data_IF_538796190876
#
_entry.id   IF_538796190876
#
_cell.length_a   1.000
_cell.length_b   1.000
_cell.length_c   1.000
_cell.angle_alpha   90.00
_cell.angle_beta   90.00
_cell.angle_gamma   90.00
#
_symmetry.space_group_name_H-M   'P 1'
#
loop_
_entity.id
_entity.type
_entity.pdbx_description
1 polymer ?
#
# COMPACT_ATOMS: atom_id res chain seq x y z
N UNK A 1 13.72 -15.97 -2.51
CA UNK A 1 13.33 -14.46 -2.75
C UNK A 1 12.33 -13.70 -3.35
N UNK A 2 11.54 -14.08 -4.22
CA UNK A 2 10.62 -13.47 -4.51
C UNK A 2 9.09 -13.19 -3.27
N UNK A 3 9.24 -14.11 -2.56
CA UNK A 3 8.41 -14.03 -0.92
C UNK A 3 9.11 -13.10 -0.19
N UNK A 4 10.40 -13.00 0.22
CA UNK A 4 11.33 -11.59 0.36
C UNK A 4 10.46 -10.35 0.03
N UNK A 5 10.88 -10.14 -1.33
CA UNK A 5 10.96 -8.94 -1.82
C UNK A 5 9.42 -8.38 -1.49
N UNK A 6 8.57 -9.22 -1.63
CA UNK A 6 6.79 -8.96 -1.80
C UNK A 6 6.71 -8.58 -0.13
N UNK A 7 7.39 -9.52 1.06
CA UNK A 7 7.33 -8.53 1.94
C UNK A 7 8.05 -7.51 2.37
N UNK A 8 9.36 -7.07 2.10
CA UNK A 8 10.11 -5.96 1.95
C UNK A 8 9.25 -4.74 1.56
N UNK A 9 8.10 -4.66 0.29
CA UNK A 9 7.49 -3.52 -0.09
C UNK A 9 6.00 -3.55 0.92
N UNK A 10 5.57 -4.65 1.21
CA UNK A 10 4.69 -4.47 2.08
C UNK A 10 5.33 -3.93 3.02
N UNK A 11 5.85 -4.22 4.04
CA UNK A 11 6.90 -3.31 5.59
C UNK A 11 6.83 -1.93 5.01
N UNK A 12 7.72 -1.56 3.85
CA UNK A 12 7.84 -0.29 3.51
C UNK A 12 6.73 0.32 3.60
N UNK A 13 5.71 0.04 2.99
CA UNK A 13 4.79 0.72 2.87
C UNK A 13 3.80 1.13 3.96
N UNK A 14 4.03 -0.39 4.36
CA UNK A 14 3.60 -0.03 6.31
C UNK A 14 4.13 1.36 7.47
N UNK A 15 5.80 0.94 6.72
CA UNK A 15 6.25 2.10 7.70
C UNK A 15 5.77 3.69 6.73
N UNK A 16 5.74 3.29 5.38
CA UNK A 16 5.22 4.87 5.01
C UNK A 16 4.05 5.53 5.80
N UNK A 17 2.85 4.43 6.10
CA UNK A 17 1.34 4.73 6.89
C UNK A 17 1.68 5.20 8.04
N UNK A 18 2.63 4.67 9.01
CA UNK A 18 2.72 4.93 10.09
C UNK A 18 3.63 6.26 10.23
N UNK A 19 4.49 6.32 9.43
CA UNK A 19 5.46 7.89 8.88
C UNK A 19 4.25 9.34 8.58
N UNK A 20 3.37 8.52 7.58
CA UNK A 20 2.05 9.23 7.51
C UNK A 20 1.44 9.80 8.16
N UNK A 21 0.81 8.46 9.42
CA UNK A 21 0.30 9.38 10.59
C UNK A 21 0.89 9.99 11.34
N UNK A 22 2.37 9.86 12.22
CA UNK A 22 2.82 10.84 12.99
C UNK A 22 2.66 12.00 12.25
N UNK A 23 3.31 12.50 10.92
CA UNK A 23 2.56 13.86 10.49
C UNK A 23 1.61 14.27 10.35
N UNK A 24 0.61 13.16 10.63
CA UNK A 24 -0.52 14.04 10.85
C UNK A 24 -0.81 14.19 12.11
N UNK A 25 -0.64 13.82 13.40
CA UNK A 25 -0.93 13.61 14.40
C UNK A 25 0.04 15.04 15.20
N UNK A 26 1.39 15.07 14.39
CA UNK A 26 2.45 16.37 14.54
C UNK A 26 2.03 17.80 13.69
N UNK A 27 1.48 17.47 12.55
CA UNK A 27 1.34 18.64 11.09
C UNK A 27 -0.28 19.15 11.12
N UNK A 28 -1.23 18.39 11.86
CA UNK A 28 -2.52 19.20 12.14
C UNK A 28 -3.28 18.72 13.43
N UNK A 29 -4.34 19.95 13.54
CA UNK A 29 -4.93 20.55 15.11
C UNK A 29 -5.52 19.27 15.11
N UNK A 30 -6.00 17.99 16.14
CA UNK A 30 -7.25 17.29 16.00
C UNK A 30 -8.26 18.04 16.36
N UNK A 31 -9.54 16.99 15.92
CA UNK A 31 -10.39 17.20 15.19
C UNK A 31 -11.27 18.10 14.07
N UNK A 32 -9.69 18.57 13.50
CA UNK A 32 -10.22 19.01 12.30
C UNK A 32 -10.42 17.83 10.94
N UNK A 33 -11.44 18.42 10.21
CA UNK A 33 -11.45 17.46 8.44
C UNK A 33 -10.68 16.96 7.92
N UNK A 34 -9.36 18.00 8.11
CA UNK A 34 -8.17 17.31 7.47
C UNK A 34 -7.36 16.65 8.31
N UNK A 35 -7.15 16.31 9.87
CA UNK A 35 -7.09 15.54 10.68
C UNK A 35 -7.23 14.24 10.13
N UNK A 36 -9.05 13.95 10.03
CA UNK A 36 -9.22 13.09 10.09
C UNK A 36 -8.96 12.50 8.63
N UNK A 37 -9.20 13.16 7.70
CA UNK A 37 -8.64 12.73 6.08
C UNK A 37 -7.55 12.37 5.89
N UNK A 38 -6.31 13.03 7.10
CA UNK A 38 -4.68 12.54 6.43
C UNK A 38 -5.18 11.22 7.78
N UNK A 39 -5.48 10.86 8.41
CA UNK A 39 -5.68 9.58 9.21
C UNK A 39 -6.12 8.64 8.62
N UNK A 40 -7.13 8.65 7.87
CA UNK A 40 -8.04 7.71 6.94
C UNK A 40 -6.83 7.19 5.85
N UNK A 41 -5.83 8.02 5.26
CA UNK A 41 -5.00 8.14 4.16
C UNK A 41 -4.16 6.81 5.34
N UNK A 42 -3.48 7.03 6.03
CA UNK A 42 -2.38 6.39 7.04
C UNK A 42 -3.38 4.73 7.27
N UNK A 43 -4.36 4.96 7.77
CA UNK A 43 -5.56 3.56 7.94
C UNK A 43 -5.51 2.61 6.77
N UNK A 44 -5.78 3.64 5.32
CA UNK A 44 -6.06 2.78 4.42
C UNK A 44 -4.67 2.03 3.97
N UNK A 45 -3.49 2.88 3.83
CA UNK A 45 -2.05 2.20 3.34
C UNK A 45 -1.78 1.34 4.57
N UNK A 46 -1.74 1.41 6.11
CA UNK A 46 -1.45 0.49 6.89
C UNK A 46 -2.48 -0.81 6.46
N UNK A 47 -3.73 -0.93 6.69
CA UNK A 47 -4.85 -1.62 5.68
C UNK A 47 -4.15 -2.53 4.45
N UNK A 48 -3.85 -2.18 3.47
CA UNK A 48 -2.97 -2.72 2.36
C UNK A 48 -1.97 -2.95 2.49
N UNK A 49 -1.31 -2.65 3.08
CA UNK A 49 0.63 -3.79 3.35
C UNK A 49 -0.17 -4.26 4.49
N UNK A 50 -0.70 -4.79 5.25
CA UNK A 50 -1.22 -5.65 6.08
C UNK A 50 -1.55 -7.29 5.58
N UNK A 51 -2.77 -6.55 4.59
CA UNK A 51 -3.08 -7.25 3.58
C UNK A 51 -2.25 -8.18 2.79
N UNK A 52 -1.68 -7.41 2.05
CA UNK A 52 -0.33 -8.03 1.41
C UNK A 52 0.44 -9.08 1.59
N UNK A 53 0.86 -8.52 3.29
CA UNK A 53 1.60 -9.44 4.19
C UNK A 53 1.05 -10.75 4.06
N UNK A 54 -0.39 -10.72 4.92
CA UNK A 54 -1.61 -12.15 4.57
C UNK A 54 -1.34 -12.90 3.12
N UNK A 55 -1.53 -12.01 2.45
CA UNK A 55 -1.22 -12.73 1.19
C UNK A 55 -0.66 -13.10 0.47
N UNK A 56 0.67 -13.07 1.13
CA UNK A 56 1.65 -13.91 1.05
C UNK A 56 2.33 -14.82 1.43
N UNK A 57 1.62 -15.21 2.89
CA UNK A 57 1.62 -16.28 3.21
C UNK A 57 0.26 -17.40 3.00
N UNK A 58 -0.63 -16.70 2.28
CA UNK A 58 -2.00 -17.48 1.96
C UNK A 58 -2.07 -18.05 0.70
N UNK A 59 -0.91 -18.89 0.33
CA UNK A 59 -0.97 -19.50 -1.52
C UNK A 59 -1.91 -20.02 -2.00
N UNK A 60 -2.14 -19.70 -2.74
CA UNK A 60 -3.55 -20.02 -3.51
C UNK A 60 -4.56 -19.50 -3.51
N UNK A 61 -4.83 -18.26 -2.54
CA UNK A 61 -6.26 -17.07 -2.06
C UNK A 61 -6.27 -16.39 -3.47
N UNK A 62 -6.81 -16.76 -4.36
CA UNK A 62 -6.77 -15.88 -5.39
C UNK A 62 -7.99 -14.83 -5.20
N UNK A 63 -8.64 -15.14 -4.68
CA UNK A 63 -10.04 -13.67 -4.11
C UNK A 63 -8.90 -12.96 -2.97
N UNK A 64 -7.77 -13.44 -2.04
CA UNK A 64 -6.87 -12.25 -1.17
C UNK A 64 -5.83 -11.64 -2.28
N UNK A 65 -5.69 -12.54 -3.40
CA UNK A 65 -4.45 -11.60 -4.51
C UNK A 65 -5.44 -10.48 -4.88
N UNK A 66 -6.52 -10.69 -5.78
CA UNK A 66 -7.75 -9.99 -6.31
C UNK A 66 -7.73 -8.67 -5.44
N UNK A 67 -8.39 -9.07 -4.25
CA UNK A 67 -8.12 -7.96 -3.44
C UNK A 67 -6.72 -7.13 -2.96
N UNK A 68 -6.03 -7.27 -2.88
CA UNK A 68 -4.60 -7.08 -2.82
C UNK A 68 -4.38 -6.47 -3.87
N UNK A 69 -4.83 -6.70 -5.26
CA UNK A 69 -4.11 -6.09 -6.66
C UNK A 69 -4.67 -4.88 -6.65
N UNK A 70 -6.25 -4.88 -6.52
CA UNK A 70 -6.99 -3.62 -7.05
C UNK A 70 -6.78 -2.16 -5.75
N UNK A 71 -6.49 -3.33 -4.55
CA UNK A 71 -6.20 -2.09 -3.77
C UNK A 71 -4.99 -1.32 -3.71
N UNK A 72 -3.98 -2.37 -4.01
CA UNK A 72 -2.48 -1.71 -4.37
C UNK A 72 -2.49 -0.82 -5.60
N UNK A 73 -3.97 -1.18 -6.96
CA UNK A 73 -3.61 -0.05 -7.59
C UNK A 73 -4.41 1.30 -7.69
N UNK A 74 -5.38 1.24 -6.79
CA UNK A 74 -5.78 2.13 -6.36
C UNK A 74 -5.25 3.76 -5.34
N UNK A 75 -4.46 2.64 -4.78
CA UNK A 75 -3.73 3.40 -3.70
C UNK A 75 -2.78 4.15 -4.80
N UNK A 76 -1.78 3.43 -5.46
CA UNK A 76 -1.01 3.84 -6.35
C UNK A 76 -2.05 5.31 -7.31
N UNK A 77 -2.74 4.81 -7.44
CA UNK A 77 -3.46 6.23 -8.29
C UNK A 77 -4.00 7.30 -7.66
N UNK A 78 -4.35 7.06 -5.82
CA UNK A 78 -4.66 8.12 -4.65
C UNK A 78 -3.30 8.97 -4.96
N UNK A 79 -2.29 8.33 -4.11
CA UNK A 79 -0.98 8.87 -4.25
C UNK A 79 -0.47 9.53 -5.38
N UNK A 80 -0.47 8.96 -6.91
CA UNK A 80 -0.09 10.23 -8.12
C UNK A 80 -1.10 11.41 -8.28
N UNK A 81 -2.80 11.29 -7.43
CA UNK A 81 -3.48 12.43 -7.60
C UNK A 81 -3.11 13.56 -6.84
N UNK A 82 -2.77 12.71 -5.67
CA UNK A 82 -1.77 13.67 -4.74
C UNK A 82 -0.60 14.24 -4.83
N UNK A 83 0.33 13.93 -5.84
CA UNK A 83 1.01 14.21 -6.27
C UNK A 83 0.92 15.40 -7.47
N UNK A 84 0.24 15.22 -8.23
CA UNK A 84 -0.31 16.10 -9.06
C UNK A 84 -1.07 17.19 -8.35
N UNK A 85 -1.65 17.11 -7.02
CA UNK A 85 -2.31 18.13 -6.63
C UNK A 85 -0.98 19.18 -5.89
N UNK A 86 -0.37 18.73 -5.12
CA UNK A 86 0.78 19.54 -4.64
C UNK A 86 1.78 20.34 -5.76
N UNK A 87 1.65 19.79 -6.72
CA UNK A 87 2.36 20.03 -8.19
C UNK A 87 3.93 19.34 -8.17
N UNK A 88 4.53 18.42 -7.60
CA UNK A 88 5.55 18.26 -7.08
C UNK A 88 5.40 16.06 -7.74
N UNK A 89 5.97 15.42 -8.57
CA UNK A 89 5.18 14.34 -8.60
C UNK A 89 6.62 13.55 -8.17
N UNK A 90 7.81 14.16 -7.89
CA UNK A 90 9.10 14.01 -7.60
C UNK A 90 8.99 13.57 -6.24
N UNK A 91 8.05 14.19 -5.27
CA UNK A 91 7.91 14.11 -3.62
C UNK A 91 8.09 12.78 -3.22
N UNK A 92 9.34 12.65 -2.38
CA UNK A 92 9.35 11.38 -1.49
C UNK A 92 8.83 10.72 -1.04
N UNK A 93 7.86 11.33 -0.67
CA UNK A 93 6.29 10.39 -0.46
C UNK A 93 5.61 10.09 -1.36
N UNK A 94 5.35 10.42 -2.85
CA UNK A 94 4.73 10.01 -3.52
C UNK A 94 4.94 8.93 -4.13
N UNK A 95 6.97 9.22 -4.75
CA UNK A 95 7.55 7.92 -5.04
C UNK A 95 7.87 6.73 -4.26
N UNK A 96 7.93 7.14 -2.83
CA UNK A 96 7.72 5.87 -2.11
C UNK A 96 6.76 5.18 -2.34
N UNK A 97 5.05 5.67 -2.38
CA UNK A 97 4.14 4.89 -1.74
C UNK A 97 4.03 4.21 -3.18
N UNK A 98 3.73 5.06 -4.29
CA UNK A 98 3.60 4.90 -5.75
C UNK A 98 4.86 2.69 -6.20
N UNK A 99 5.90 3.11 -5.71
CA UNK A 99 6.88 2.18 -5.48
C UNK A 99 6.53 1.13 -5.26
N UNK A 100 5.74 1.42 -3.63
CA UNK A 100 5.91 -0.19 -2.89
C UNK A 100 4.29 -0.51 -3.27
N UNK A 101 3.69 0.77 -3.95
CA UNK A 101 2.19 0.03 -4.60
C UNK A 101 2.21 -0.86 -5.48
N UNK A 102 2.83 -0.46 -6.45
CA UNK A 102 2.80 -0.99 -7.64
C UNK A 102 4.16 -2.24 -8.02
N UNK A 103 4.47 -2.67 -6.85
CA UNK A 103 5.75 -3.62 -6.96
C UNK A 103 4.64 -4.90 -6.01
N UNK A 104 3.77 -4.09 -5.26
CA UNK A 104 2.58 -5.54 -4.54
C UNK A 104 1.57 -5.67 -5.47
N UNK A 105 1.13 -4.92 -6.20
CA UNK A 105 0.23 -4.79 -7.64
C UNK A 105 0.83 -5.88 -8.69
N UNK A 106 1.84 -5.86 -9.13
CA UNK A 106 3.30 -6.97 -9.75
C UNK A 106 3.04 -8.54 -8.48
N UNK A 107 3.29 -8.51 -7.15
CA UNK A 107 3.34 -9.71 -6.41
C UNK A 107 1.81 -9.97 -6.08
N UNK A 108 0.90 -9.58 -6.35
CA UNK A 108 -0.60 -9.93 -5.93
C UNK A 108 -1.03 -10.76 -7.30
N UNK A 109 -0.90 -9.97 -8.45
CA UNK A 109 -1.16 -10.46 -10.08
C UNK A 109 -0.27 -11.66 -10.19
N UNK A 110 1.18 -11.81 -9.73
CA UNK A 110 1.66 -13.12 -9.70
C UNK A 110 1.05 -14.48 -9.15
N UNK A 111 0.99 -13.60 -7.75
CA UNK A 111 -0.03 -15.15 -6.29
C UNK A 111 -1.59 -15.23 -7.52
N UNK A 112 -1.81 -14.81 -8.33
CA UNK A 112 -3.03 -15.13 -9.11
C UNK A 112 -3.06 -16.31 -10.24
N UNK A 113 -1.76 -15.96 -10.57
CA UNK A 113 -1.29 -16.91 -11.96
C UNK A 113 -0.20 -17.98 -11.49
N UNK A 114 0.24 -18.04 -10.13
CA UNK A 114 0.70 -19.55 -9.64
C UNK A 114 -0.53 -20.41 -9.68
N UNK A 115 -0.21 -21.68 -10.16
CA UNK A 115 -0.84 -22.88 -10.14
C UNK A 115 -1.10 -23.66 -8.73
N UNK A 116 -1.90 -23.86 -8.36
CA UNK A 116 -2.11 -24.78 -7.16
C UNK A 116 -1.67 -26.26 -7.15
N UNK A 117 -0.64 -26.11 -7.10
CA UNK A 117 -0.32 -28.08 -6.86
C UNK A 117 -0.75 -28.49 -6.02
N UNK A 118 -1.95 -29.41 -6.05
CA UNK A 118 -2.41 -29.81 -5.05
C UNK A 118 -1.89 -31.16 -5.13
N UNK A 119 -0.46 -31.40 -4.07
CA UNK A 119 -0.07 -32.59 -3.31
C UNK A 119 -1.42 -33.35 -2.84
#
# INVERSE_FOLDING_TARGET
MAKALDGIFALLLLIGAVLHGYGTITGYQPGTEIFVWSLSGSLAAALIAVLNLLRRERRGDRVLALICLVASLAWAGLVLGFGAAIGNMLDARVLWHVIAALALAFFSLKSMTERRLSI
#
